data_IF_091465282595
#
_entry.id   IF_091465282595
#
_cell.length_a   1.000
_cell.length_b   1.000
_cell.length_c   1.000
_cell.angle_alpha   90.00
_cell.angle_beta   90.00
_cell.angle_gamma   90.00
#
_symmetry.space_group_name_H-M   'P 1'
#
loop_
_entity.id
_entity.type
_entity.pdbx_description
1 polymer ?
#
# COMPACT_ATOMS: atom_id res chain seq x y z
N UNK A 1 9.72 7.75 -12.53
CA UNK A 1 10.01 6.51 -11.68
C UNK A 1 9.52 5.55 -11.09
N UNK A 2 8.28 6.11 -10.80
CA UNK A 2 7.29 4.63 -10.34
C UNK A 2 6.36 4.30 -11.03
N UNK A 3 6.15 4.90 -12.13
CA UNK A 3 5.40 4.60 -13.11
C UNK A 3 5.55 3.28 -13.62
N UNK A 4 4.30 1.74 -14.29
CA UNK A 4 4.62 0.42 -13.85
C UNK A 4 5.27 -0.09 -13.17
N UNK A 5 5.47 0.47 -12.18
CA UNK A 5 6.16 -0.50 -10.68
C UNK A 5 5.28 -0.83 -9.85
N UNK A 6 5.53 -2.25 -9.10
CA UNK A 6 5.21 -2.50 -7.73
C UNK A 6 5.74 -2.04 -6.44
N UNK A 7 4.96 -1.28 -5.77
CA UNK A 7 5.07 -0.74 -4.47
C UNK A 7 4.35 -1.23 -3.39
N UNK A 8 5.00 -1.15 -2.06
CA UNK A 8 5.00 -1.84 -1.23
C UNK A 8 4.98 -0.87 0.26
N UNK A 9 3.70 -0.60 0.71
CA UNK A 9 3.81 0.67 1.59
C UNK A 9 3.21 0.32 3.49
N UNK A 10 4.55 0.11 3.62
CA UNK A 10 4.18 -0.90 5.47
C UNK A 10 3.30 0.71 6.29
N UNK A 11 2.70 0.22 7.28
CA UNK A 11 2.08 1.12 7.90
C UNK A 11 1.48 2.66 6.90
N UNK A 12 1.30 2.03 6.02
CA UNK A 12 0.16 2.88 4.52
C UNK A 12 -1.53 3.74 5.19
N UNK A 13 -1.51 2.88 6.53
CA UNK A 13 -2.85 3.39 7.42
C UNK A 13 -3.19 4.69 7.89
N UNK A 14 -1.46 4.87 8.25
CA UNK A 14 -1.27 5.60 9.02
C UNK A 14 -1.09 7.26 8.45
N UNK A 15 -1.20 9.00 9.02
CA UNK A 15 -1.28 9.77 8.04
C UNK A 15 -0.28 10.26 7.19
N UNK A 16 1.13 10.25 7.44
CA UNK A 16 1.90 9.99 6.22
C UNK A 16 1.67 8.92 4.71
N UNK A 17 1.11 8.03 5.65
CA UNK A 17 0.82 6.66 4.12
C UNK A 17 -0.14 7.31 3.32
N UNK A 18 -1.57 7.89 3.95
CA UNK A 18 -2.66 7.87 3.26
C UNK A 18 -2.44 9.44 2.50
N UNK A 19 -1.26 10.54 3.00
CA UNK A 19 -1.52 11.71 2.02
C UNK A 19 0.30 11.25 1.10
N UNK A 20 0.67 10.02 1.48
CA UNK A 20 1.75 9.87 0.53
C UNK A 20 1.04 8.68 -1.00
N UNK A 21 0.33 8.05 -0.50
CA UNK A 21 0.13 7.41 -1.52
C UNK A 21 -1.28 8.48 -2.06
N UNK A 22 -1.93 9.47 -1.65
CA UNK A 22 -2.43 10.56 -2.66
C UNK A 22 -1.89 10.85 -3.55
N UNK A 23 -0.44 11.36 -2.83
CA UNK A 23 0.43 12.33 -3.92
C UNK A 23 0.86 11.51 -5.37
N UNK A 24 1.22 9.77 -4.78
CA UNK A 24 2.06 8.79 -5.69
C UNK A 24 0.67 8.81 -6.79
N UNK A 25 -0.51 8.09 -6.32
CA UNK A 25 -1.64 8.36 -7.39
C UNK A 25 -1.68 9.72 -8.38
N UNK A 26 -2.06 10.84 -7.99
CA UNK A 26 -1.72 11.92 -8.43
C UNK A 26 -0.64 12.17 -9.52
N UNK A 27 0.49 12.26 -9.15
CA UNK A 27 1.54 11.92 -9.92
C UNK A 27 2.11 10.99 -10.74
N UNK A 28 1.68 9.77 -10.43
CA UNK A 28 2.67 8.41 -11.04
C UNK A 28 1.18 7.78 -11.20
N UNK A 29 1.54 6.46 -12.23
CA UNK A 29 0.90 5.05 -12.82
C UNK A 29 1.62 4.25 -11.76
N UNK A 30 1.20 3.47 -10.90
CA UNK A 30 1.98 2.56 -10.41
C UNK A 30 1.41 1.48 -10.95
N UNK A 31 2.12 0.03 -11.23
CA UNK A 31 1.43 -0.89 -11.44
C UNK A 31 0.40 -1.62 -10.54
N UNK A 32 0.89 -1.32 -9.41
CA UNK A 32 0.65 -1.93 -8.05
C UNK A 32 0.95 -1.01 -6.90
N UNK A 33 0.04 -0.92 -5.88
CA UNK A 33 0.62 0.06 -4.69
C UNK A 33 -0.28 -1.06 -3.48
N UNK A 34 0.64 -1.96 -2.77
CA UNK A 34 0.04 -2.76 -1.45
C UNK A 34 0.23 -1.96 -0.30
N UNK A 35 -0.84 -1.70 0.24
CA UNK A 35 -0.57 -0.83 1.84
C UNK A 35 -0.70 -2.03 2.44
N UNK A 36 0.08 -2.24 3.31
CA UNK A 36 0.47 -3.44 4.38
C UNK A 36 0.31 -2.60 5.86
N UNK A 37 -0.67 -3.21 6.70
CA UNK A 37 -1.06 -2.45 8.14
C UNK A 37 -1.98 -3.65 8.41
N UNK A 38 -1.76 -3.28 10.31
CA UNK A 38 -2.70 -4.16 10.83
C UNK A 38 -4.18 -3.83 10.76
N UNK A 39 -4.58 -2.78 11.06
CA UNK A 39 -5.63 -2.31 11.38
C UNK A 39 -6.57 -1.98 9.89
N UNK A 40 -7.56 -3.22 9.86
CA UNK A 40 -8.59 -3.68 9.19
C UNK A 40 -9.49 -2.25 8.60
N UNK A 41 -10.13 -2.08 9.65
CA UNK A 41 -10.89 -0.13 9.58
C UNK A 41 -10.34 0.47 9.00
N UNK A 42 -9.18 0.96 9.78
CA UNK A 42 -8.28 2.19 8.83
C UNK A 42 -8.08 1.59 7.06
N UNK A 43 -7.75 0.28 7.61
CA UNK A 43 -7.58 0.09 5.30
C UNK A 43 -9.41 0.06 4.37
N UNK A 44 -10.01 -0.52 5.24
CA UNK A 44 -11.57 -0.44 4.88
C UNK A 44 -11.85 1.36 4.94
N UNK A 45 -11.43 1.75 5.27
CA UNK A 45 -12.16 3.19 5.38
C UNK A 45 -10.86 3.97 4.44
N UNK A 46 -9.82 3.89 3.89
CA UNK A 46 -9.44 4.11 2.74
C UNK A 46 -9.80 3.24 1.76
N UNK A 47 -10.21 2.50 1.30
CA UNK A 47 -10.54 1.84 0.08
C UNK A 47 -11.78 2.32 -0.49
N UNK A 48 -12.34 2.49 0.67
CA UNK A 48 -13.59 3.47 0.69
C UNK A 48 -13.24 5.07 -0.04
N UNK A 49 -11.94 5.68 0.42
CA UNK A 49 -11.70 6.94 -0.01
C UNK A 49 -10.87 7.07 -1.22
N UNK A 50 -9.99 6.02 -1.30
CA UNK A 50 -9.37 5.55 -2.82
C UNK A 50 -9.96 4.90 -2.99
N UNK A 51 -10.51 5.16 -4.58
CA UNK A 51 -11.08 4.05 -5.89
C UNK A 51 -9.79 4.46 -6.60
N UNK A 52 -9.03 3.46 -6.44
CA UNK A 52 -8.06 2.97 -7.60
C UNK A 52 -7.58 1.83 -7.72
N UNK A 53 -7.97 1.44 -9.05
CA UNK A 53 -7.90 -0.20 -9.45
C UNK A 53 -5.93 -1.09 -8.77
N UNK A 54 -5.44 0.04 -8.56
CA UNK A 54 -3.32 -0.42 -8.51
C UNK A 54 -3.85 -0.10 -7.03
N UNK A 55 -4.50 0.22 -6.24
CA UNK A 55 -4.20 -0.39 -4.85
C UNK A 55 -4.63 -1.56 -4.70
N UNK A 56 -3.72 -2.21 -3.77
CA UNK A 56 -4.21 -3.50 -3.05
C UNK A 56 -4.05 -3.11 -1.46
N UNK A 57 -4.76 -4.13 -0.76
CA UNK A 57 -4.76 -3.84 0.65
C UNK A 57 -4.28 -5.41 1.67
N UNK A 58 -3.32 -5.31 2.02
CA UNK A 58 -2.67 -6.45 2.41
C UNK A 58 -2.64 -6.50 4.27
N UNK A 59 -3.68 -7.33 4.89
CA UNK A 59 -3.44 -7.42 6.10
C UNK A 59 -2.12 -8.04 6.77
N UNK A 60 -1.01 -7.34 7.62
CA UNK A 60 -0.08 -8.32 8.56
C UNK A 60 0.61 -6.93 9.13
N UNK A 61 1.24 -7.30 10.04
CA UNK A 61 2.21 -7.42 11.11
C UNK A 61 4.27 -7.40 10.56
N UNK A 62 4.90 -5.97 10.28
CA UNK A 62 5.82 -5.88 10.39
C UNK A 62 7.32 -6.85 11.32
N UNK A 63 6.26 -7.13 12.32
CA UNK A 63 6.99 -8.16 12.86
C UNK A 63 6.83 -9.39 12.65
N UNK A 64 6.15 -10.19 11.67
CA UNK A 64 6.01 -11.17 10.98
C UNK A 64 6.63 -11.36 10.12
N UNK A 65 7.86 -12.00 10.54
CA UNK A 65 8.57 -12.43 9.27
C UNK A 65 8.32 -13.02 7.71
N UNK A 66 7.24 -13.71 7.82
CA UNK A 66 6.85 -14.53 6.78
C UNK A 66 6.06 -13.57 6.60
N UNK A 67 4.73 -13.19 6.92
CA UNK A 67 3.86 -12.38 6.53
C UNK A 67 4.43 -11.69 5.34
N UNK A 68 5.66 -10.42 6.11
CA UNK A 68 6.09 -9.27 5.39
C UNK A 68 7.02 -10.07 4.04
N UNK A 69 7.67 -10.70 4.01
CA UNK A 69 8.19 -11.63 3.19
C UNK A 69 7.06 -11.67 2.10
N UNK A 70 6.18 -12.51 2.20
CA UNK A 70 4.93 -12.71 1.13
C UNK A 70 4.33 -11.31 0.93
N UNK A 71 3.81 -10.10 1.59
CA UNK A 71 3.92 -8.99 0.90
C UNK A 71 5.00 -8.02 0.02
N UNK A 72 6.12 -8.36 0.51
CA UNK A 72 7.27 -8.21 -0.32
C UNK A 72 7.29 -8.83 -1.94
N UNK A 73 7.02 -9.93 -2.05
CA UNK A 73 7.18 -10.35 -3.33
C UNK A 73 6.64 -9.76 -4.24
N UNK A 74 7.64 -9.78 -5.68
CA UNK A 74 7.39 -9.30 -6.77
C UNK A 74 7.15 -7.10 -6.89
N UNK A 75 7.88 -7.04 -5.51
CA UNK A 75 7.93 -5.37 -5.59
C UNK A 75 8.94 -5.17 -5.80
N UNK A 76 9.19 -3.62 -6.68
CA UNK A 76 10.11 -3.10 -7.09
C UNK A 76 10.50 -2.11 -5.92
N UNK A 77 9.60 -1.62 -5.21
CA UNK A 77 9.61 -0.08 -3.76
C UNK A 77 9.58 -1.07 -2.72
#
# INVERSE_FOLDING_TARGET
MFDGKSILITGGTGSFGKKYVKNLLARHKPARVVIYSRDELKQFDMQQQYNSSELRYFIGDVRDRERLSQAMHGIDF
#
